data_IF_964153507695
#
_entry.id   IF_964153507695
#
_cell.length_a   1.000
_cell.length_b   1.000
_cell.length_c   1.000
_cell.angle_alpha   90.00
_cell.angle_beta   90.00
_cell.angle_gamma   90.00
#
_symmetry.space_group_name_H-M   'P 1'
#
loop_
_entity.id
_entity.type
_entity.pdbx_description
1 polymer ?
2 water ?
#
# COMPACT_ATOMS: atom_id res chain seq x y z
N UNK A 13 22.77 12.34 -2.89
CA UNK A 13 21.54 12.18 -3.70
C UNK A 13 21.80 12.60 -5.16
N UNK A 14 22.96 12.18 -5.66
CA UNK A 14 23.28 12.22 -7.09
C UNK A 14 22.71 10.96 -7.76
N UNK A 15 22.43 11.02 -9.08
CA UNK A 15 21.77 9.91 -9.75
C UNK A 15 22.51 9.72 -11.08
N UNK A 16 22.48 8.49 -11.69
CA UNK A 16 23.09 8.30 -13.02
C UNK A 16 22.37 9.16 -14.08
N UNK A 17 23.16 9.91 -14.86
CA UNK A 17 22.67 10.56 -16.10
C UNK A 17 21.91 9.54 -16.99
N UNK A 18 20.52 9.79 -17.15
CA UNK A 18 19.70 8.96 -18.05
C UNK A 18 18.84 7.99 -17.24
N UNK A 19 19.03 7.92 -15.93
CA UNK A 19 18.24 7.05 -15.08
C UNK A 19 16.85 7.65 -14.83
N UNK A 20 15.86 6.82 -14.46
CA UNK A 20 14.49 7.22 -14.19
C UNK A 20 14.29 7.42 -12.69
N UNK A 21 13.47 8.42 -12.33
CA UNK A 21 13.33 8.79 -10.94
C UNK A 21 12.21 7.93 -10.28
N UNK A 22 12.60 7.00 -9.42
CA UNK A 22 11.72 6.05 -8.79
C UNK A 22 11.73 6.38 -7.31
N UNK A 23 10.56 6.54 -6.70
CA UNK A 23 10.45 6.96 -5.32
C UNK A 23 9.35 6.17 -4.59
N UNK A 24 9.56 6.18 -3.28
CA UNK A 24 8.59 5.63 -2.31
C UNK A 24 7.99 6.79 -1.54
N UNK A 25 6.67 6.81 -1.48
CA UNK A 25 5.91 7.70 -0.59
C UNK A 25 5.16 6.82 0.41
N UNK A 26 5.30 7.09 1.73
CA UNK A 26 4.69 6.31 2.78
C UNK A 26 3.73 7.25 3.44
N UNK A 27 2.43 7.21 3.12
CA UNK A 27 1.47 8.10 3.74
C UNK A 27 1.31 7.69 5.18
N UNK A 28 1.06 8.66 6.04
CA UNK A 28 0.66 8.38 7.42
C UNK A 28 -0.16 9.52 8.03
N UNK A 29 -1.44 9.33 8.41
CA UNK A 29 -2.18 10.38 9.12
C UNK A 29 -2.28 10.03 10.62
N UNK A 30 -2.39 11.10 11.44
CA UNK A 30 -2.75 10.94 12.84
C UNK A 30 -4.25 10.63 12.95
N UNK A 31 -4.70 10.21 14.13
CA UNK A 31 -6.11 10.28 14.47
C UNK A 31 -6.85 8.94 14.44
N UNK A 32 -6.23 7.89 13.86
CA UNK A 32 -6.75 6.53 13.85
C UNK A 32 -7.61 6.20 15.10
N UNK A 33 -8.84 5.70 14.85
CA UNK A 33 -9.84 5.60 15.90
C UNK A 33 -9.59 4.33 16.72
N UNK A 34 -9.20 3.24 16.06
CA UNK A 34 -9.32 1.93 16.66
C UNK A 34 -8.08 1.57 17.46
N UNK A 35 -6.92 1.89 16.87
CA UNK A 35 -5.62 1.74 17.50
C UNK A 35 -5.05 3.15 17.58
N UNK A 36 -5.25 3.93 18.66
CA UNK A 36 -4.53 5.18 18.78
C UNK A 36 -3.04 5.10 18.43
N UNK A 37 -2.63 6.18 17.76
CA UNK A 37 -1.25 6.40 17.36
C UNK A 37 -0.72 5.25 16.52
N UNK A 38 -1.59 4.70 15.67
CA UNK A 38 -1.33 3.45 15.00
C UNK A 38 0.01 3.46 14.25
N UNK A 39 0.31 4.57 13.54
CA UNK A 39 1.51 4.59 12.73
C UNK A 39 2.81 4.62 13.53
N UNK A 40 2.79 4.95 14.82
CA UNK A 40 4.03 4.99 15.58
C UNK A 40 4.03 4.09 16.80
N UNK A 41 2.87 3.47 17.08
CA UNK A 41 2.75 2.46 18.11
C UNK A 41 3.87 1.45 17.88
N UNK A 42 4.51 0.96 18.96
CA UNK A 42 5.56 -0.06 18.84
C UNK A 42 4.99 -1.34 18.28
N UNK A 43 5.73 -1.91 17.31
CA UNK A 43 5.49 -3.25 16.79
C UNK A 43 6.80 -4.03 16.83
N UNK A 44 6.89 -5.07 17.66
CA UNK A 44 8.16 -5.79 17.83
C UNK A 44 9.27 -4.74 18.11
N UNK A 45 8.93 -3.78 18.96
CA UNK A 45 9.90 -2.86 19.56
C UNK A 45 10.48 -1.84 18.57
N UNK A 46 9.81 -1.58 17.42
CA UNK A 46 10.01 -0.33 16.70
C UNK A 46 8.65 0.26 16.43
N UNK A 47 8.58 1.59 16.27
CA UNK A 47 7.36 2.21 15.80
C UNK A 47 6.96 1.53 14.51
N UNK A 48 5.65 1.33 14.32
CA UNK A 48 5.14 0.55 13.17
C UNK A 48 5.68 1.05 11.84
N UNK A 49 5.71 2.37 11.64
CA UNK A 49 6.14 2.89 10.36
C UNK A 49 7.60 2.58 10.02
N UNK A 50 8.45 2.38 11.04
CA UNK A 50 9.84 2.00 10.84
C UNK A 50 9.96 0.81 9.91
N UNK A 51 9.07 -0.19 10.03
CA UNK A 51 9.27 -1.42 9.24
C UNK A 51 9.10 -1.14 7.74
N UNK A 52 8.24 -0.20 7.38
CA UNK A 52 7.99 0.14 6.00
C UNK A 52 9.19 0.96 5.48
N UNK A 53 9.70 1.88 6.29
CA UNK A 53 10.85 2.68 5.84
C UNK A 53 12.03 1.74 5.63
N UNK A 54 12.26 0.88 6.63
CA UNK A 54 13.31 -0.11 6.57
C UNK A 54 13.19 -0.98 5.33
N UNK A 55 11.99 -1.48 4.99
CA UNK A 55 11.90 -2.34 3.81
C UNK A 55 12.22 -1.58 2.52
N UNK A 56 11.74 -0.33 2.42
CA UNK A 56 11.97 0.48 1.27
C UNK A 56 13.47 0.76 1.10
N UNK A 57 14.15 0.91 2.25
CA UNK A 57 15.58 1.19 2.18
C UNK A 57 16.32 -0.06 1.75
N UNK A 58 15.93 -1.21 2.27
CA UNK A 58 16.59 -2.44 1.90
C UNK A 58 16.29 -2.84 0.43
N UNK A 59 15.15 -2.48 -0.13
CA UNK A 59 14.81 -2.91 -1.50
C UNK A 59 15.84 -2.47 -2.53
N UNK A 60 16.38 -1.23 -2.37
CA UNK A 60 17.42 -0.69 -3.20
C UNK A 60 16.93 -0.19 -4.55
N UNK A 61 15.65 -0.11 -4.79
CA UNK A 61 15.24 0.45 -6.07
C UNK A 61 14.66 1.86 -5.93
N UNK A 62 14.77 2.50 -4.76
CA UNK A 62 14.22 3.85 -4.67
C UNK A 62 15.33 4.88 -4.59
N UNK A 63 15.24 5.99 -5.30
CA UNK A 63 16.20 7.06 -5.10
C UNK A 63 15.76 8.01 -3.99
N UNK A 64 14.47 8.14 -3.68
CA UNK A 64 14.05 8.80 -2.44
C UNK A 64 12.96 7.98 -1.72
N UNK A 65 12.97 8.03 -0.38
CA UNK A 65 11.93 7.40 0.44
C UNK A 65 11.41 8.50 1.35
N UNK A 66 10.17 8.90 1.11
CA UNK A 66 9.56 10.07 1.76
C UNK A 66 8.38 9.54 2.59
N UNK A 67 8.25 10.03 3.81
CA UNK A 67 6.99 9.90 4.58
C UNK A 67 6.17 11.18 4.39
N UNK A 68 4.90 11.04 3.93
CA UNK A 68 3.93 12.11 3.85
C UNK A 68 2.99 12.03 5.06
N UNK A 69 3.14 12.94 6.03
CA UNK A 69 2.32 12.98 7.22
C UNK A 69 1.84 14.38 7.51
N UNK A 70 0.76 14.40 8.32
CA UNK A 70 0.12 15.62 8.75
C UNK A 70 0.39 15.76 10.23
N UNK A 71 1.31 14.95 10.73
CA UNK A 71 1.52 14.95 12.17
C UNK A 71 3.00 15.08 12.51
N UNK A 72 3.38 16.11 13.25
CA UNK A 72 4.77 16.37 13.66
C UNK A 72 5.42 15.20 14.41
N UNK A 73 4.71 14.43 15.25
CA UNK A 73 5.34 13.33 15.99
C UNK A 73 5.73 12.20 15.03
N UNK A 74 4.84 11.91 14.10
CA UNK A 74 5.11 10.86 13.14
C UNK A 74 6.34 11.30 12.31
N UNK A 75 6.35 12.59 11.93
CA UNK A 75 7.45 13.15 11.14
C UNK A 75 8.79 12.85 11.85
N UNK A 76 8.83 13.08 13.13
CA UNK A 76 10.03 12.93 13.95
C UNK A 76 10.54 11.48 13.88
N UNK A 77 9.60 10.52 14.03
CA UNK A 77 9.96 9.12 14.01
C UNK A 77 10.45 8.71 12.64
N UNK A 78 9.81 9.18 11.56
CA UNK A 78 10.24 8.86 10.21
C UNK A 78 11.70 9.32 9.95
N UNK A 79 12.04 10.55 10.36
CA UNK A 79 13.40 11.07 10.23
C UNK A 79 14.31 10.20 11.06
N UNK A 80 13.90 9.85 12.28
CA UNK A 80 14.73 9.01 13.11
C UNK A 80 15.13 7.69 12.38
N UNK A 81 14.24 7.10 11.57
CA UNK A 81 14.52 5.85 10.88
C UNK A 81 15.04 6.04 9.46
N UNK A 82 15.37 7.26 9.07
CA UNK A 82 16.11 7.49 7.83
C UNK A 82 15.23 7.75 6.62
N UNK A 83 13.93 8.01 6.77
CA UNK A 83 13.12 8.51 5.67
C UNK A 83 13.28 10.01 5.61
N UNK A 84 13.01 10.58 4.43
CA UNK A 84 12.94 12.00 4.24
C UNK A 84 11.54 12.50 4.61
N UNK A 85 11.49 13.66 5.26
CA UNK A 85 10.25 14.35 5.52
C UNK A 85 10.37 15.76 5.03
N UNK A 86 10.30 15.98 3.74
CA UNK A 86 10.67 17.28 3.20
C UNK A 86 9.61 18.34 3.43
N UNK A 87 8.40 17.88 3.84
CA UNK A 87 7.28 18.76 4.17
C UNK A 87 6.43 18.01 5.18
N UNK A 88 5.62 18.74 5.94
CA UNK A 88 4.55 18.24 6.78
C UNK A 88 3.24 18.81 6.24
N UNK A 89 2.31 17.91 5.91
CA UNK A 89 1.00 18.34 5.47
C UNK A 89 0.24 18.93 6.64
N UNK A 90 -0.64 19.88 6.34
CA UNK A 90 -1.42 20.48 7.42
C UNK A 90 -2.38 19.38 7.91
N UNK A 91 -2.64 19.33 9.23
CA UNK A 91 -3.53 18.32 9.81
C UNK A 91 -4.86 18.24 9.02
N UNK A 92 -5.33 17.00 8.74
CA UNK A 92 -6.61 16.76 8.05
C UNK A 92 -7.76 16.98 9.05
N UNK A 93 -9.03 17.19 8.57
CA UNK A 93 -10.24 17.09 9.39
C UNK A 93 -10.89 15.70 9.15
N UNK A 94 -11.71 15.19 10.10
CA UNK A 94 -12.30 13.84 10.02
C UNK A 94 -13.26 13.69 8.84
N UNK A 95 -14.04 14.78 8.58
CA UNK A 95 -14.94 14.92 7.45
C UNK A 95 -14.21 15.23 6.14
N UNK A 96 -12.90 14.96 6.06
CA UNK A 96 -12.13 15.15 4.83
C UNK A 96 -10.90 14.26 4.91
N UNK A 97 -11.12 12.94 5.08
CA UNK A 97 -10.07 11.96 5.01
C UNK A 97 -9.56 11.89 3.56
N UNK A 98 -8.32 12.31 3.36
CA UNK A 98 -7.68 12.30 2.06
C UNK A 98 -7.42 10.86 1.59
N UNK A 99 -7.86 10.62 0.36
CA UNK A 99 -7.58 9.37 -0.30
C UNK A 99 -6.09 9.20 -0.55
N UNK A 100 -5.69 7.93 -0.66
CA UNK A 100 -4.35 7.63 -1.06
C UNK A 100 -3.93 8.44 -2.29
N UNK A 101 -4.73 8.39 -3.36
CA UNK A 101 -4.43 9.12 -4.58
C UNK A 101 -4.21 10.62 -4.33
N UNK A 102 -4.99 11.22 -3.46
CA UNK A 102 -4.83 12.64 -3.14
C UNK A 102 -3.50 12.89 -2.44
N UNK A 103 -3.08 12.00 -1.53
CA UNK A 103 -1.83 12.18 -0.83
C UNK A 103 -0.65 11.99 -1.78
N UNK A 104 -0.73 10.99 -2.65
CA UNK A 104 0.33 10.71 -3.58
C UNK A 104 0.48 11.86 -4.59
N UNK A 105 -0.65 12.34 -5.11
CA UNK A 105 -0.63 13.43 -6.04
C UNK A 105 -0.01 14.65 -5.35
N UNK A 106 -0.37 14.88 -4.11
CA UNK A 106 0.15 16.02 -3.40
C UNK A 106 1.69 15.97 -3.38
N UNK A 107 2.25 14.81 -3.06
CA UNK A 107 3.67 14.63 -2.93
C UNK A 107 4.37 14.79 -4.27
N UNK A 108 3.73 14.27 -5.34
CA UNK A 108 4.37 14.33 -6.63
C UNK A 108 4.41 15.80 -7.08
N UNK A 109 3.30 16.51 -7.07
CA UNK A 109 3.26 17.91 -7.37
C UNK A 109 4.23 18.75 -6.50
N UNK A 110 4.31 18.44 -5.21
CA UNK A 110 5.23 19.11 -4.33
C UNK A 110 6.67 18.91 -4.80
N UNK A 111 7.04 17.70 -5.16
CA UNK A 111 8.39 17.53 -5.65
C UNK A 111 8.67 18.34 -6.91
N UNK A 112 7.72 18.36 -7.83
CA UNK A 112 7.89 19.10 -9.06
C UNK A 112 7.99 20.59 -8.74
N UNK A 113 7.07 21.11 -7.94
CA UNK A 113 6.90 22.53 -7.77
C UNK A 113 7.90 23.12 -6.80
N UNK A 114 8.21 22.41 -5.73
CA UNK A 114 9.02 22.94 -4.68
C UNK A 114 10.48 22.60 -4.85
N UNK A 115 10.78 21.52 -5.55
CA UNK A 115 12.13 21.03 -5.67
C UNK A 115 12.56 20.83 -7.11
N UNK A 116 11.68 21.02 -8.10
CA UNK A 116 12.07 20.80 -9.48
C UNK A 116 12.60 19.40 -9.80
N UNK A 117 12.00 18.37 -9.19
CA UNK A 117 12.34 16.99 -9.50
C UNK A 117 11.06 16.32 -9.96
N UNK A 118 11.12 15.65 -11.11
CA UNK A 118 9.97 15.07 -11.75
C UNK A 118 10.05 13.57 -11.53
N UNK A 119 9.23 13.01 -10.65
CA UNK A 119 9.14 11.57 -10.49
C UNK A 119 8.60 10.93 -11.74
N UNK A 120 9.09 9.73 -12.04
CA UNK A 120 8.53 8.93 -13.09
C UNK A 120 7.71 7.76 -12.53
N UNK A 121 8.26 6.93 -11.65
CA UNK A 121 7.57 5.79 -11.07
C UNK A 121 7.48 5.99 -9.60
N UNK A 122 6.22 5.88 -9.05
CA UNK A 122 5.94 6.29 -7.68
C UNK A 122 5.23 5.16 -6.93
N UNK A 123 5.83 4.70 -5.87
CA UNK A 123 5.36 3.59 -5.07
C UNK A 123 4.77 4.16 -3.79
N UNK A 124 3.47 3.97 -3.60
CA UNK A 124 2.81 4.21 -2.32
C UNK A 124 2.86 2.95 -1.46
N UNK A 125 3.62 3.04 -0.39
CA UNK A 125 3.82 1.98 0.56
C UNK A 125 3.15 2.35 1.84
N UNK A 126 2.26 1.48 2.31
CA UNK A 126 1.55 1.80 3.56
C UNK A 126 2.48 1.74 4.76
N UNK A 127 2.14 2.61 5.75
CA UNK A 127 2.90 2.74 6.97
C UNK A 127 2.76 1.52 7.87
N UNK A 128 1.62 0.86 7.75
CA UNK A 128 1.33 -0.31 8.54
C UNK A 128 1.38 -1.51 7.60
N UNK A 129 2.56 -2.08 7.41
CA UNK A 129 2.72 -3.14 6.43
C UNK A 129 3.97 -3.90 6.78
N UNK A 130 4.08 -4.45 8.01
CA UNK A 130 5.37 -4.93 8.46
C UNK A 130 5.86 -6.24 7.89
N UNK A 131 5.01 -6.98 7.18
CA UNK A 131 5.44 -8.18 6.51
C UNK A 131 5.83 -7.95 5.04
N UNK A 132 5.74 -6.72 4.56
CA UNK A 132 6.15 -6.38 3.20
C UNK A 132 7.60 -6.83 2.97
N UNK A 133 7.84 -7.38 1.78
CA UNK A 133 9.12 -7.95 1.42
C UNK A 133 9.83 -6.92 0.57
N UNK A 134 11.07 -6.49 0.91
CA UNK A 134 11.80 -5.55 0.01
C UNK A 134 11.70 -6.02 -1.46
N UNK A 135 11.80 -7.31 -1.68
CA UNK A 135 11.90 -7.83 -3.03
C UNK A 135 10.58 -7.65 -3.78
N UNK A 136 9.44 -7.71 -3.07
CA UNK A 136 8.19 -7.56 -3.78
C UNK A 136 8.08 -6.15 -4.34
N UNK A 137 8.67 -5.22 -3.63
CA UNK A 137 8.68 -3.81 -4.05
C UNK A 137 9.39 -3.64 -5.40
N UNK A 138 10.57 -4.27 -5.52
CA UNK A 138 11.36 -4.18 -6.71
C UNK A 138 10.65 -4.96 -7.81
N UNK A 139 10.05 -6.11 -7.50
CA UNK A 139 9.31 -6.83 -8.56
C UNK A 139 8.19 -6.01 -9.19
N UNK A 140 7.53 -5.23 -8.36
CA UNK A 140 6.53 -4.31 -8.88
C UNK A 140 7.01 -3.24 -9.85
N UNK A 141 8.13 -2.58 -9.51
CA UNK A 141 8.77 -1.68 -10.48
C UNK A 141 9.00 -2.34 -11.82
N UNK A 142 9.58 -3.53 -11.72
CA UNK A 142 10.03 -4.22 -12.92
C UNK A 142 8.80 -4.56 -13.78
N UNK A 143 7.69 -4.94 -13.16
CA UNK A 143 6.47 -5.18 -13.90
C UNK A 143 5.93 -3.87 -14.46
N UNK A 144 5.96 -2.79 -13.69
CA UNK A 144 5.50 -1.49 -14.18
C UNK A 144 6.23 -1.02 -15.45
N UNK A 145 7.53 -1.32 -15.50
CA UNK A 145 8.39 -0.75 -16.53
C UNK A 145 8.53 -1.67 -17.71
N UNK A 146 8.40 -2.99 -17.52
CA UNK A 146 8.57 -3.94 -18.61
C UNK A 146 7.35 -3.84 -19.54
N UNK A 147 6.20 -3.55 -19.00
CA UNK A 147 4.97 -3.53 -19.80
C UNK A 147 4.63 -2.08 -20.08
N UNK A 148 4.87 -1.65 -21.32
CA UNK A 148 4.89 -0.25 -21.73
C UNK A 148 3.60 0.46 -21.34
N UNK A 149 2.45 -0.24 -21.47
CA UNK A 149 1.13 0.32 -21.26
C UNK A 149 0.69 0.24 -19.79
N UNK A 150 1.50 -0.37 -18.91
CA UNK A 150 1.10 -0.54 -17.54
C UNK A 150 1.14 0.77 -16.78
N UNK A 151 0.02 1.11 -16.13
CA UNK A 151 -0.07 2.32 -15.32
C UNK A 151 0.13 2.10 -13.84
N UNK A 152 -0.24 0.91 -13.33
CA UNK A 152 -0.16 0.59 -11.92
C UNK A 152 0.24 -0.87 -11.73
N UNK A 153 0.90 -1.12 -10.61
CA UNK A 153 1.09 -2.48 -10.14
C UNK A 153 0.79 -2.49 -8.66
N UNK A 154 -0.09 -3.39 -8.15
CA UNK A 154 -0.35 -3.41 -6.71
C UNK A 154 -0.22 -4.82 -6.15
N UNK A 155 0.14 -4.89 -4.84
CA UNK A 155 0.17 -6.11 -4.06
C UNK A 155 -1.26 -6.66 -3.98
N UNK A 156 -1.34 -7.92 -4.33
CA UNK A 156 -2.65 -8.60 -4.31
C UNK A 156 -2.45 -9.98 -3.69
N UNK A 157 -3.57 -10.59 -3.33
CA UNK A 157 -3.52 -11.93 -2.81
C UNK A 157 -4.80 -12.73 -3.19
N UNK A 158 -4.63 -14.03 -3.30
CA UNK A 158 -5.79 -14.88 -3.64
C UNK A 158 -6.79 -14.87 -2.51
N UNK A 159 -8.08 -14.94 -2.84
CA UNK A 159 -9.05 -15.28 -1.81
C UNK A 159 -8.80 -16.74 -1.41
N UNK A 160 -8.77 -16.97 -0.09
CA UNK A 160 -8.54 -18.35 0.41
C UNK A 160 -9.78 -19.23 0.23
N UNK A 161 -10.98 -18.66 0.16
CA UNK A 161 -12.10 -19.52 -0.13
C UNK A 161 -12.78 -18.99 -1.40
N UNK A 162 -13.42 -19.80 -2.26
CA UNK A 162 -14.04 -19.29 -3.48
C UNK A 162 -15.13 -18.30 -3.21
N UNK A 163 -15.03 -17.11 -3.81
CA UNK A 163 -16.04 -16.06 -3.63
C UNK A 163 -17.40 -16.46 -4.20
N UNK A 164 -17.42 -17.39 -5.15
CA UNK A 164 -18.64 -17.77 -5.82
C UNK A 164 -19.55 -18.55 -4.83
N UNK A 165 -18.94 -19.09 -3.78
CA UNK A 165 -19.67 -19.94 -2.81
C UNK A 165 -19.96 -19.13 -1.55
N UNK A 166 -19.79 -17.80 -1.62
CA UNK A 166 -20.05 -16.96 -0.46
C UNK A 166 -21.53 -17.10 0.00
N UNK A 167 -21.74 -16.94 1.30
CA UNK A 167 -23.10 -16.94 1.84
C UNK A 167 -23.34 -15.63 2.58
N UNK A 168 -24.62 -15.31 2.72
CA UNK A 168 -25.10 -14.17 3.52
C UNK A 168 -25.98 -14.71 4.67
N UNK A 169 -26.17 -13.90 5.72
CA UNK A 169 -26.98 -14.23 6.88
C UNK A 169 -28.12 -13.21 6.95
N UNK A 170 -29.35 -13.64 7.06
CA UNK A 170 -30.40 -12.66 7.24
C UNK A 170 -30.36 -12.20 8.71
N UNK A 171 -31.37 -11.43 9.16
CA UNK A 171 -31.27 -10.75 10.43
C UNK A 171 -31.55 -11.78 11.50
N UNK A 172 -32.09 -12.95 11.14
CA UNK A 172 -32.28 -14.05 12.08
C UNK A 172 -31.20 -15.15 12.05
N UNK A 173 -30.09 -14.96 11.38
CA UNK A 173 -28.98 -15.91 11.22
C UNK A 173 -29.11 -16.94 10.07
N UNK A 174 -30.19 -16.87 9.27
CA UNK A 174 -30.49 -17.85 8.26
C UNK A 174 -29.54 -17.64 7.07
N UNK A 175 -28.96 -18.76 6.62
CA UNK A 175 -27.98 -18.80 5.55
C UNK A 175 -28.69 -18.82 4.20
N UNK A 176 -28.16 -18.04 3.23
CA UNK A 176 -28.48 -18.24 1.81
C UNK A 176 -27.21 -17.90 1.00
N UNK A 177 -27.14 -18.34 -0.23
CA UNK A 177 -25.95 -18.08 -1.05
C UNK A 177 -26.08 -16.73 -1.68
N UNK A 178 -24.96 -16.00 -1.86
CA UNK A 178 -24.98 -14.86 -2.78
C UNK A 178 -25.31 -15.26 -4.20
N UNK A 179 -24.79 -16.41 -4.66
CA UNK A 179 -24.94 -16.79 -6.06
C UNK A 179 -25.35 -18.25 -6.17
N UNK A 180 -26.65 -18.51 -6.08
CA UNK A 180 -27.12 -19.87 -6.00
C UNK A 180 -26.82 -20.64 -7.26
N UNK A 181 -26.50 -19.94 -8.34
CA UNK A 181 -26.26 -20.67 -9.56
C UNK A 181 -24.97 -21.51 -9.35
N UNK A 182 -24.12 -21.19 -8.37
CA UNK A 182 -22.90 -21.98 -8.18
C UNK A 182 -23.07 -23.03 -7.07
N UNK A 183 -24.30 -23.28 -6.61
CA UNK A 183 -24.47 -24.23 -5.51
C UNK A 183 -23.85 -25.58 -5.85
N UNK A 184 -23.89 -26.07 -7.10
CA UNK A 184 -23.43 -27.43 -7.37
C UNK A 184 -22.21 -27.41 -8.28
N UNK A 185 -21.64 -26.23 -8.52
CA UNK A 185 -20.53 -26.10 -9.46
C UNK A 185 -19.24 -26.67 -8.86
N UNK A 186 -18.43 -27.36 -9.69
CA UNK A 186 -17.18 -27.94 -9.26
C UNK A 186 -16.23 -26.81 -8.88
N UNK A 187 -15.48 -27.00 -7.78
CA UNK A 187 -14.42 -26.09 -7.37
C UNK A 187 -13.41 -25.85 -8.48
N UNK A 188 -13.00 -26.88 -9.21
CA UNK A 188 -12.05 -26.73 -10.31
C UNK A 188 -12.56 -25.73 -11.35
N UNK A 189 -13.87 -25.50 -11.39
CA UNK A 189 -14.49 -24.85 -12.53
C UNK A 189 -14.78 -23.40 -12.17
N UNK A 190 -14.48 -22.97 -10.93
CA UNK A 190 -14.62 -21.58 -10.52
C UNK A 190 -13.40 -20.77 -10.90
N UNK A 191 -13.69 -19.60 -11.44
CA UNK A 191 -12.62 -18.70 -11.87
C UNK A 191 -11.92 -18.17 -10.63
N UNK A 192 -10.58 -18.13 -10.69
CA UNK A 192 -9.79 -17.71 -9.55
C UNK A 192 -9.98 -16.22 -9.31
N UNK A 193 -10.05 -15.84 -8.03
CA UNK A 193 -10.32 -14.48 -7.66
C UNK A 193 -9.26 -14.01 -6.66
N UNK A 194 -9.01 -12.70 -6.71
CA UNK A 194 -7.98 -12.05 -5.94
C UNK A 194 -8.49 -10.77 -5.34
N UNK A 195 -7.74 -10.24 -4.36
CA UNK A 195 -8.00 -8.90 -3.89
C UNK A 195 -6.70 -8.15 -3.55
N UNK A 196 -6.87 -6.87 -3.51
CA UNK A 196 -5.87 -5.89 -3.08
C UNK A 196 -5.40 -6.21 -1.68
N UNK A 197 -4.10 -6.45 -1.54
CA UNK A 197 -3.58 -6.79 -0.27
C UNK A 197 -3.35 -5.56 0.61
N UNK A 198 -3.45 -4.35 0.04
CA UNK A 198 -3.33 -3.16 0.83
C UNK A 198 -1.92 -2.95 1.40
N UNK A 199 -0.83 -3.18 0.64
CA UNK A 199 0.52 -3.02 1.11
C UNK A 199 1.23 -1.94 0.25
N UNK A 200 1.19 -2.06 -1.06
CA UNK A 200 1.86 -1.11 -1.94
C UNK A 200 1.19 -1.02 -3.27
N UNK A 201 1.40 0.19 -3.88
CA UNK A 201 0.79 0.52 -5.14
C UNK A 201 1.88 1.29 -5.90
N UNK A 202 2.45 0.67 -6.94
CA UNK A 202 3.29 1.40 -7.88
C UNK A 202 2.37 2.01 -8.89
N UNK A 203 2.71 3.24 -9.27
CA UNK A 203 2.10 3.82 -10.44
C UNK A 203 3.08 4.76 -11.19
N UNK A 204 2.84 4.90 -12.48
CA UNK A 204 3.44 5.96 -13.28
C UNK A 204 3.02 7.28 -12.67
N UNK A 205 3.93 8.27 -12.67
CA UNK A 205 3.58 9.53 -12.05
C UNK A 205 2.34 10.09 -12.71
N UNK A 206 2.26 10.04 -14.04
CA UNK A 206 1.06 10.58 -14.70
C UNK A 206 -0.24 9.82 -14.36
N UNK A 207 -0.10 8.55 -14.00
CA UNK A 207 -1.29 7.82 -13.58
C UNK A 207 -1.89 8.38 -12.29
N UNK A 208 -1.02 8.60 -11.31
CA UNK A 208 -1.43 9.19 -10.04
C UNK A 208 -1.96 10.59 -10.34
N UNK A 209 -1.21 11.42 -11.10
CA UNK A 209 -1.61 12.81 -11.31
C UNK A 209 -2.96 12.91 -12.03
N UNK A 210 -3.20 11.99 -12.96
CA UNK A 210 -4.44 12.02 -13.75
C UNK A 210 -5.57 11.26 -13.07
N UNK A 211 -5.30 10.83 -11.85
CA UNK A 211 -6.29 10.10 -11.05
C UNK A 211 -6.88 8.90 -11.79
N UNK A 212 -6.02 8.15 -12.47
CA UNK A 212 -6.52 6.96 -13.13
C UNK A 212 -7.02 5.94 -12.15
N UNK A 213 -8.11 5.27 -12.53
CA UNK A 213 -8.70 4.25 -11.65
C UNK A 213 -7.92 2.95 -11.72
N UNK A 214 -7.34 2.51 -10.59
CA UNK A 214 -6.40 1.40 -10.55
C UNK A 214 -7.03 0.10 -11.07
N UNK A 215 -8.28 -0.18 -10.74
CA UNK A 215 -8.83 -1.46 -11.16
C UNK A 215 -9.44 -1.38 -12.53
N UNK A 216 -9.37 -0.25 -13.22
CA UNK A 216 -10.00 -0.23 -14.52
C UNK A 216 -9.05 0.11 -15.64
N UNK A 217 -7.84 0.49 -15.30
CA UNK A 217 -6.84 0.68 -16.36
C UNK A 217 -5.98 -0.60 -16.55
N UNK A 218 -4.81 -0.37 -17.24
CA UNK A 218 -3.73 -1.30 -17.44
C UNK A 218 -2.92 -1.39 -16.15
N UNK A 219 -3.36 -2.42 -15.37
CA UNK A 219 -2.81 -2.67 -14.06
C UNK A 219 -2.43 -4.13 -13.93
N UNK A 220 -1.28 -4.34 -13.31
CA UNK A 220 -0.78 -5.67 -12.97
C UNK A 220 -0.72 -5.82 -11.45
N UNK A 221 -0.33 -7.02 -10.96
CA UNK A 221 -0.18 -7.18 -9.52
C UNK A 221 1.10 -7.95 -9.29
N UNK A 222 1.56 -7.83 -8.05
CA UNK A 222 2.52 -8.73 -7.48
C UNK A 222 1.72 -9.54 -6.43
N UNK A 223 1.79 -10.86 -6.56
CA UNK A 223 0.90 -11.75 -5.79
C UNK A 223 1.61 -12.17 -4.52
N UNK A 224 1.02 -11.94 -3.37
CA UNK A 224 1.68 -12.25 -2.13
C UNK A 224 1.01 -13.50 -1.63
N UNK A 225 1.74 -14.39 -0.96
CA UNK A 225 1.12 -15.58 -0.35
C UNK A 225 0.28 -15.16 0.86
N UNK A 226 -0.81 -15.89 1.20
CA UNK A 226 -1.72 -15.57 2.31
C UNK A 226 -1.06 -15.27 3.64
N UNK A 227 -0.09 -16.07 4.03
CA UNK A 227 0.57 -15.88 5.30
C UNK A 227 1.32 -14.55 5.39
N UNK A 228 1.65 -13.93 4.28
CA UNK A 228 2.33 -12.63 4.42
C UNK A 228 1.32 -11.48 4.42
N UNK A 229 0.04 -11.79 4.40
CA UNK A 229 -0.94 -10.71 4.34
C UNK A 229 -1.69 -10.84 5.65
N UNK A 230 -1.61 -9.82 6.51
CA UNK A 230 -2.07 -9.95 7.89
C UNK A 230 -2.97 -8.77 8.26
N UNK A 231 -4.12 -9.01 8.82
CA UNK A 231 -4.93 -7.90 9.27
C UNK A 231 -4.32 -7.38 10.57
N UNK A 232 -4.27 -6.05 10.63
CA UNK A 232 -3.81 -5.33 11.80
C UNK A 232 -4.76 -4.16 12.00
N UNK A 233 -5.98 -4.47 12.41
CA UNK A 233 -7.04 -3.49 12.39
C UNK A 233 -7.47 -3.25 13.82
N UNK A 234 -7.21 -4.20 14.75
CA UNK A 234 -7.62 -4.15 16.15
C UNK A 234 -6.39 -4.36 17.04
N UNK A 235 -6.56 -4.20 18.36
CA UNK A 235 -5.47 -4.43 19.31
C UNK A 235 -5.14 -5.93 19.40
N UNK A 236 -6.15 -6.78 19.22
CA UNK A 236 -5.99 -8.24 19.27
C UNK A 236 -5.24 -8.70 18.05
N UNK A 237 -5.58 -7.99 16.86
CA UNK A 237 -4.79 -8.27 15.68
C UNK A 237 -3.26 -7.87 15.81
N UNK A 238 -3.01 -6.71 16.40
CA UNK A 238 -1.64 -6.25 16.61
C UNK A 238 -0.85 -7.26 17.46
N UNK A 239 -1.51 -7.81 18.50
CA UNK A 239 -0.81 -8.80 19.34
C UNK A 239 -0.33 -10.11 18.52
N UNK A 240 -1.37 -10.71 17.94
CA UNK A 240 -1.20 -11.93 17.10
C UNK A 240 -0.18 -11.71 15.97
N UNK A 241 -0.14 -10.51 15.36
CA UNK A 241 0.87 -10.24 14.32
C UNK A 241 2.31 -10.01 14.86
N UNK A 242 2.40 -9.46 16.07
CA UNK A 242 3.70 -9.46 16.77
C UNK A 242 4.21 -10.86 17.05
N UNK A 243 3.31 -11.78 17.52
CA UNK A 243 3.76 -13.09 17.97
C UNK A 243 4.28 -13.80 16.72
N UNK A 244 3.69 -13.51 15.58
CA UNK A 244 4.05 -14.19 14.36
C UNK A 244 5.33 -13.64 13.71
N UNK A 245 5.56 -12.33 13.86
CA UNK A 245 6.71 -11.65 13.27
C UNK A 245 8.02 -12.21 13.88
N UNK A 246 7.98 -12.66 15.14
CA UNK A 246 8.97 -13.57 15.73
C UNK A 246 8.68 -15.06 15.43
#
# INVERSE_FOLDING_TARGET
MGSSHHHHHHSSGLVPRGSHMNIAIIPARGGSKRIPRKNIKPFHSKPMIAWSILAAKKAGCFERIIVSTDDAEIAAVALEYGAEVPFTRPAEIANDYATTGEVISHAINWLINQQGQVPENVCCLYATAPFVEPDDLCQGLELLTFNKECQFVFSATRFSFPIQRAIKLDESGWVSMFHPEYQLTRSQDLEEAYHDAGQFYWGKANAWLNKLPIFAVHTQVVLLPSHRVQDIDTQDDWLRAEKLFTLR
#
